data_IF_907284608274
#
_entry.id   IF_907284608274
#
_cell.length_a   1.000
_cell.length_b   1.000
_cell.length_c   1.000
_cell.angle_alpha   90.00
_cell.angle_beta   90.00
_cell.angle_gamma   90.00
#
_symmetry.space_group_name_H-M   'P 1'
#
loop_
_entity.id
_entity.type
_entity.pdbx_description
1 polymer ?
#
# COMPACT_ATOMS: atom_id res chain seq x y z
N UNK A 1 -32.91 39.17 -23.48
CA UNK A 1 -32.53 39.00 -24.18
C UNK A 1 -32.92 37.01 -24.81
N UNK A 2 -33.50 36.72 -25.68
CA UNK A 2 -34.57 35.91 -25.52
C UNK A 2 -33.56 34.70 -26.35
N UNK A 3 -32.90 34.73 -27.26
CA UNK A 3 -31.45 33.66 -27.24
C UNK A 3 -30.60 33.19 -26.37
N UNK A 4 -30.65 33.85 -25.72
CA UNK A 4 -29.72 33.66 -23.99
C UNK A 4 -30.17 32.88 -23.38
N UNK A 5 -32.17 33.39 -23.16
CA UNK A 5 -32.72 32.40 -22.43
C UNK A 5 -32.79 31.01 -22.72
N UNK A 6 -33.00 31.35 -23.84
CA UNK A 6 -33.52 29.58 -24.55
C UNK A 6 -31.89 28.68 -24.16
N UNK A 7 -30.93 29.32 -24.67
CA UNK A 7 -29.57 28.86 -24.86
C UNK A 7 -29.40 28.19 -23.06
N UNK A 8 -29.40 28.66 -22.40
CA UNK A 8 -29.56 28.55 -20.81
C UNK A 8 -30.36 27.62 -20.43
N UNK A 9 -31.79 27.33 -20.81
CA UNK A 9 -32.32 25.81 -20.87
C UNK A 9 -32.41 24.91 -21.25
N UNK A 10 -31.83 24.81 -22.58
CA UNK A 10 -31.01 24.06 -23.41
C UNK A 10 -29.65 23.47 -22.66
N UNK A 11 -28.92 24.43 -21.80
CA UNK A 11 -28.06 23.44 -21.36
C UNK A 11 -28.49 23.06 -20.25
N UNK A 12 -29.22 23.76 -19.35
CA UNK A 12 -30.17 22.44 -18.32
C UNK A 12 -30.62 21.65 -18.66
N UNK A 13 -31.14 21.39 -19.70
CA UNK A 13 -31.47 19.85 -20.50
C UNK A 13 -31.24 18.69 -20.62
N UNK A 14 -29.56 19.63 -21.12
CA UNK A 14 -28.72 18.88 -21.45
C UNK A 14 -27.80 18.26 -20.32
N UNK A 15 -27.99 18.68 -19.42
CA UNK A 15 -27.36 17.81 -18.32
C UNK A 15 -27.51 16.55 -17.66
N UNK A 16 -26.89 15.76 -17.55
CA UNK A 16 -27.15 14.55 -16.97
C UNK A 16 -27.96 14.30 -15.97
N UNK A 17 -29.08 13.64 -15.73
CA UNK A 17 -29.60 13.69 -14.57
C UNK A 17 -29.45 12.72 -13.56
N UNK A 18 -28.93 13.29 -12.45
CA UNK A 18 -28.58 12.42 -11.35
C UNK A 18 -29.58 11.09 -10.81
N UNK A 19 -28.93 10.03 -11.17
CA UNK A 19 -29.51 9.14 -10.68
C UNK A 19 -29.31 8.35 -9.32
N UNK A 20 -29.27 9.01 -8.26
CA UNK A 20 -28.85 8.49 -7.10
C UNK A 20 -30.43 7.42 -6.45
N UNK A 21 -31.13 7.88 -7.26
CA UNK A 21 -32.68 6.96 -6.67
C UNK A 21 -32.47 5.92 -7.59
N UNK A 22 -31.74 5.90 -8.72
CA UNK A 22 -31.94 4.31 -9.56
C UNK A 22 -31.13 3.91 -9.04
N UNK A 23 -29.78 4.09 -8.20
CA UNK A 23 -28.36 3.59 -7.86
C UNK A 23 -28.81 3.11 -6.29
N UNK A 24 -29.18 3.93 -5.41
CA UNK A 24 -29.97 3.72 -3.95
C UNK A 24 -29.07 2.75 -3.34
N UNK A 25 -29.33 1.49 -3.93
CA UNK A 25 -28.48 0.37 -3.20
C UNK A 25 -26.92 -0.02 -3.58
N UNK A 26 -27.00 0.43 -4.50
CA UNK A 26 -25.48 0.63 -4.72
C UNK A 26 -24.23 1.78 -3.83
N UNK A 27 -25.69 2.91 -4.03
CA UNK A 27 -24.78 3.77 -3.07
C UNK A 27 -24.93 3.61 -1.32
N UNK A 28 -25.77 2.68 -0.67
CA UNK A 28 -25.79 2.07 -0.21
C UNK A 28 -24.43 1.27 0.77
N UNK A 29 -24.32 0.39 -0.89
CA UNK A 29 -23.30 -0.27 -0.48
C UNK A 29 -21.92 0.30 -0.18
N UNK A 30 -21.64 1.65 -1.15
CA UNK A 30 -20.51 2.12 -0.97
C UNK A 30 -20.16 2.93 0.08
N UNK A 31 -21.51 3.65 0.82
CA UNK A 31 -21.07 3.64 2.47
C UNK A 31 -20.68 2.80 3.52
N UNK A 32 -21.61 2.02 3.47
CA UNK A 32 -20.80 0.88 4.16
C UNK A 32 -19.77 0.58 4.37
N UNK A 33 -19.33 0.32 2.97
CA UNK A 33 -17.63 -0.38 2.70
C UNK A 33 -16.90 0.86 2.96
N UNK A 34 -17.29 2.06 2.80
CA UNK A 34 -16.18 3.38 2.99
C UNK A 34 -16.09 3.66 4.26
N UNK A 35 -17.37 3.58 5.34
CA UNK A 35 -17.07 3.46 6.78
C UNK A 35 -16.87 2.73 7.54
N UNK A 36 -17.16 1.33 7.09
CA UNK A 36 -16.89 0.16 8.10
C UNK A 36 -15.83 -0.03 7.83
N UNK A 37 -15.23 -0.64 6.71
CA UNK A 37 -14.23 -1.70 5.95
C UNK A 37 -12.73 -0.66 5.51
N UNK A 38 -13.35 0.50 5.06
CA UNK A 38 -12.20 1.84 5.33
C UNK A 38 -11.73 1.50 3.90
N UNK A 39 -12.61 1.24 2.72
CA UNK A 39 -12.59 1.23 1.12
C UNK A 39 -12.36 2.29 0.71
N UNK A 40 -11.54 2.74 -0.14
CA UNK A 40 -12.18 3.93 -1.05
C UNK A 40 -13.00 4.04 -2.41
N UNK A 41 -13.73 5.29 -2.89
CA UNK A 41 -14.48 5.38 -3.57
C UNK A 41 -14.44 4.14 -5.01
N UNK A 42 -13.57 3.92 -5.31
CA UNK A 42 -12.89 3.56 -6.37
C UNK A 42 -13.01 1.73 -6.13
N UNK A 43 -12.34 1.27 -4.82
CA UNK A 43 -11.99 0.30 -4.18
C UNK A 43 -13.66 -0.46 -4.44
N UNK A 44 -14.63 0.64 -3.54
CA UNK A 44 -16.09 0.28 -3.65
C UNK A 44 -16.94 -0.05 -4.87
N UNK A 45 -16.52 0.78 -5.84
CA UNK A 45 -17.03 0.76 -7.45
C UNK A 45 -16.56 -0.31 -7.83
N UNK A 46 -14.93 -0.26 -8.37
CA UNK A 46 -14.53 -1.47 -8.57
C UNK A 46 -14.75 -3.16 -8.52
N UNK A 47 -15.02 -3.27 -6.71
CA UNK A 47 -14.86 -4.15 -6.07
C UNK A 47 -16.66 -5.03 -6.33
N UNK A 48 -17.75 -4.16 -6.65
CA UNK A 48 -18.64 -3.99 -6.72
C UNK A 48 -19.51 -4.71 -8.09
N UNK A 49 -18.88 -4.02 -9.45
CA UNK A 49 -18.57 -4.89 -10.34
C UNK A 49 -17.77 -5.84 -10.96
N UNK A 50 -16.21 -6.31 -10.07
CA UNK A 50 -15.19 -7.47 -10.19
C UNK A 50 -16.71 -8.29 -9.77
N UNK A 51 -16.77 -8.77 -8.74
CA UNK A 51 -17.56 -9.47 -7.74
C UNK A 51 -19.21 -9.57 -8.57
N UNK A 52 -19.66 -8.72 -9.54
CA UNK A 52 -20.58 -9.00 -10.17
C UNK A 52 -22.03 -8.54 -8.95
N UNK A 53 -21.89 -7.78 -7.68
CA UNK A 53 -22.81 -7.66 -6.79
C UNK A 53 -23.68 -6.78 -7.04
N UNK A 54 -23.10 -6.22 -8.26
CA UNK A 54 -24.54 -5.05 -8.86
C UNK A 54 -24.54 -4.66 -10.59
N UNK A 55 -25.13 -5.18 -11.46
CA UNK A 55 -25.04 -5.12 -12.39
C UNK A 55 -24.85 -3.84 -13.07
N UNK A 56 -24.02 -3.62 -14.02
CA UNK A 56 -23.43 -2.44 -14.61
C UNK A 56 -24.69 -0.97 -14.40
N UNK A 57 -25.62 -1.10 -14.85
CA UNK A 57 -26.62 -0.10 -15.49
C UNK A 57 -27.01 0.16 -13.65
N UNK A 58 -26.56 -0.71 -12.49
CA UNK A 58 -27.02 -0.41 -11.60
C UNK A 58 -26.31 0.38 -10.67
N UNK A 59 -25.14 0.87 -11.14
CA UNK A 59 -23.73 1.38 -10.70
C UNK A 59 -23.58 2.90 -11.25
N UNK A 60 -22.50 3.75 -10.59
CA UNK A 60 -21.88 4.61 -10.96
C UNK A 60 -20.38 4.59 -11.20
N UNK A 61 -19.90 5.27 -12.36
CA UNK A 61 -18.64 5.20 -11.63
C UNK A 61 -17.98 6.06 -10.29
N UNK A 62 -16.29 5.91 -10.03
CA UNK A 62 -15.53 6.71 -9.33
C UNK A 62 -15.88 8.10 -9.64
N UNK A 63 -15.73 8.56 -10.45
CA UNK A 63 -15.84 9.91 -10.72
C UNK A 63 -17.26 10.38 -10.70
N UNK A 64 -18.19 9.82 -10.59
CA UNK A 64 -19.88 10.33 -9.96
C UNK A 64 -19.94 10.08 -8.60
N UNK A 65 -19.04 9.15 -7.87
CA UNK A 65 -19.32 9.07 -6.12
C UNK A 65 -18.97 10.29 -5.91
N UNK A 66 -17.37 10.35 -6.28
CA UNK A 66 -16.65 11.69 -5.99
C UNK A 66 -17.83 13.14 -6.15
N UNK A 67 -18.38 13.35 -7.38
CA UNK A 67 -19.14 14.45 -7.68
C UNK A 67 -20.36 14.22 -6.62
N UNK A 68 -21.21 13.04 -6.62
CA UNK A 68 -22.01 12.94 -5.33
C UNK A 68 -21.68 13.09 -3.82
N UNK A 69 -19.72 13.07 -3.34
CA UNK A 69 -20.10 13.64 -2.40
C UNK A 69 -19.81 14.83 -2.14
N UNK A 70 -19.38 15.76 -3.57
CA UNK A 70 -19.13 17.07 -3.37
C UNK A 70 -20.33 17.80 -3.25
N UNK A 71 -21.52 17.62 -3.68
CA UNK A 71 -22.66 17.78 -3.70
C UNK A 71 -23.75 17.60 -2.47
N UNK A 72 -23.42 16.69 -1.60
CA UNK A 72 -23.80 16.16 -0.46
C UNK A 72 -24.74 15.73 -0.46
N UNK A 73 -24.42 14.66 -1.74
CA UNK A 73 -25.61 13.50 -1.60
C UNK A 73 -25.27 12.19 -1.32
N UNK A 74 -24.08 12.70 -0.84
CA UNK A 74 -23.51 10.52 0.60
C UNK A 74 -23.37 11.40 1.74
N UNK A 75 -24.15 10.49 2.94
CA UNK A 75 -23.50 10.95 4.03
C UNK A 75 -22.04 10.77 4.46
N UNK A 76 -20.93 11.50 3.53
CA UNK A 76 -19.63 11.50 3.53
C UNK A 76 -19.58 12.74 2.93
N UNK A 77 -18.01 13.53 3.79
CA UNK A 77 -17.53 14.81 3.47
C UNK A 77 -16.45 14.74 3.03
N UNK A 78 -15.67 15.49 2.24
CA UNK A 78 -13.97 15.91 1.64
C UNK A 78 -13.26 15.64 2.85
N UNK A 79 -13.35 15.49 4.23
CA UNK A 79 -12.85 15.59 4.74
C UNK A 79 -13.15 14.13 5.45
N UNK A 80 -13.33 13.39 4.85
CA UNK A 80 -13.82 12.22 5.15
C UNK A 80 -12.83 11.21 3.87
N UNK A 81 -12.05 12.11 2.94
CA UNK A 81 -11.41 11.26 1.96
C UNK A 81 -10.04 11.60 2.19
N UNK A 82 -9.44 10.43 2.84
CA UNK A 82 -8.11 10.48 3.12
C UNK A 82 -6.74 11.49 2.75
N UNK A 83 -6.70 11.46 0.82
CA UNK A 83 -6.15 12.16 0.17
C UNK A 83 -6.56 13.60 -0.57
N UNK A 84 -7.75 14.11 0.16
CA UNK A 84 -7.75 14.99 -0.79
C UNK A 84 -7.61 16.38 0.15
N UNK A 85 -7.23 16.21 1.13
CA UNK A 85 -7.58 17.39 2.32
C UNK A 85 -5.32 17.75 2.20
N UNK A 86 -4.90 16.63 1.65
CA UNK A 86 -3.31 16.52 1.74
C UNK A 86 -2.15 17.36 0.59
N UNK A 87 -1.62 18.12 1.16
CA UNK A 87 -0.75 18.82 0.66
C UNK A 87 1.00 18.96 1.27
N UNK A 88 1.54 18.66 0.10
CA UNK A 88 3.07 18.69 0.52
C UNK A 88 3.74 19.90 -0.06
N UNK A 89 4.51 20.56 0.32
CA UNK A 89 5.08 21.78 0.59
C UNK A 89 7.06 21.57 0.35
N UNK A 90 7.06 20.50 0.64
CA UNK A 90 8.50 20.56 1.38
C UNK A 90 9.38 20.17 0.07
N UNK A 91 10.28 21.00 0.11
CA UNK A 91 11.34 20.95 -1.42
C UNK A 91 12.54 20.08 -0.80
N UNK A 92 12.71 18.95 -1.95
CA UNK A 92 13.60 18.02 -1.18
C UNK A 92 15.31 18.33 -0.92
N UNK A 93 15.86 18.61 -0.07
CA UNK A 93 17.32 18.83 -0.44
C UNK A 93 18.28 17.45 -0.62
N UNK A 94 18.79 17.67 -1.64
CA UNK A 94 19.94 16.68 -1.98
C UNK A 94 20.76 16.05 -0.61
N UNK A 95 21.30 15.45 -0.02
CA UNK A 95 22.13 14.76 0.43
C UNK A 95 23.13 13.72 -0.05
N UNK A 96 24.46 13.95 -0.51
CA UNK A 96 25.24 12.85 -1.06
C UNK A 96 25.75 11.70 0.33
N UNK A 97 25.35 10.25 -0.27
CA UNK A 97 25.76 9.70 0.81
C UNK A 97 26.09 8.69 -0.46
N UNK A 98 27.77 8.16 -0.43
CA UNK A 98 28.81 7.38 -0.86
C UNK A 98 28.89 6.26 -0.31
N UNK A 99 28.45 5.52 0.09
CA UNK A 99 28.63 4.10 0.98
C UNK A 99 27.66 2.91 0.14
N UNK A 100 28.17 1.83 -0.35
CA UNK A 100 27.44 0.66 -0.98
C UNK A 100 27.84 -0.22 0.12
N UNK A 101 26.66 -1.18 0.01
CA UNK A 101 26.65 -1.86 0.86
C UNK A 101 26.68 -3.74 0.53
N UNK A 102 26.15 -3.32 -0.98
CA UNK A 102 26.75 -5.15 -1.79
C UNK A 102 26.00 -4.88 -3.11
N UNK A 103 25.19 -5.80 -3.95
CA UNK A 103 25.15 -5.92 -5.34
C UNK A 103 24.09 -4.86 -5.32
N UNK A 104 24.48 -3.88 -6.50
CA UNK A 104 23.29 -3.05 -6.97
C UNK A 104 22.01 -3.53 -7.71
N UNK A 105 21.28 -2.73 -7.47
CA UNK A 105 19.80 -2.96 -7.98
C UNK A 105 19.93 -2.87 -9.46
N UNK A 106 20.91 -2.69 -10.14
CA UNK A 106 20.93 -2.86 -11.92
C UNK A 106 21.50 -4.05 -12.01
N UNK A 107 22.16 -5.08 -10.96
CA UNK A 107 22.21 -6.53 -11.02
C UNK A 107 21.60 -7.03 -11.21
N UNK A 108 20.14 -6.59 -10.56
CA UNK A 108 18.70 -7.61 -10.60
C UNK A 108 17.91 -7.74 -11.63
N UNK A 109 17.59 -9.09 -11.36
CA UNK A 109 16.95 -9.43 -12.88
C UNK A 109 15.44 -9.13 -12.98
N UNK A 110 15.67 -8.72 -14.19
CA UNK A 110 14.96 -7.32 -15.19
C UNK A 110 13.35 -8.15 -14.70
N UNK A 111 13.04 -9.54 -14.61
CA UNK A 111 11.91 -10.08 -14.29
C UNK A 111 11.67 -9.43 -13.10
N UNK A 112 12.38 -9.31 -12.21
CA UNK A 112 11.71 -8.45 -10.76
C UNK A 112 10.84 -7.08 -11.13
N UNK A 113 11.50 -6.37 -12.03
CA UNK A 113 10.88 -4.85 -12.50
C UNK A 113 9.44 -5.16 -13.49
N UNK A 114 9.32 -6.48 -14.02
CA UNK A 114 7.93 -6.69 -14.43
C UNK A 114 6.89 -7.05 -13.57
N UNK A 115 7.27 -7.35 -12.65
CA UNK A 115 6.50 -7.70 -11.03
C UNK A 115 5.57 -8.89 -11.56
N UNK A 116 5.47 -9.73 -12.49
CA UNK A 116 4.83 -11.10 -12.83
C UNK A 116 4.99 -12.03 -11.49
N UNK A 117 6.36 -12.09 -11.60
CA UNK A 117 6.55 -13.28 -10.49
C UNK A 117 6.28 -12.96 -8.82
N UNK A 118 6.10 -13.89 -8.18
CA UNK A 118 5.93 -13.56 -6.57
C UNK A 118 6.96 -13.92 -6.12
N UNK A 119 7.22 -13.44 -5.09
CA UNK A 119 8.50 -13.60 -4.33
C UNK A 119 9.50 -12.14 -3.79
N UNK A 120 9.02 -11.77 -4.50
CA UNK A 120 10.18 -10.35 -4.60
C UNK A 120 9.78 -9.04 -3.63
N UNK A 121 10.54 -8.92 -2.51
CA UNK A 121 10.01 -7.90 -1.65
C UNK A 121 11.05 -6.73 -1.49
N UNK A 122 10.16 -5.70 -1.30
CA UNK A 122 11.09 -4.16 -0.82
C UNK A 122 11.15 -4.31 0.89
N UNK A 123 12.27 -3.48 1.24
CA UNK A 123 12.60 -3.71 2.88
C UNK A 123 12.95 -1.94 3.00
N UNK A 124 12.27 -1.60 3.85
CA UNK A 124 12.55 -0.35 4.54
C UNK A 124 12.17 -0.22 6.26
N UNK A 125 12.75 0.80 6.70
CA UNK A 125 12.45 1.31 7.94
C UNK A 125 11.84 2.31 8.50
N UNK A 126 11.18 2.46 9.11
CA UNK A 126 9.84 3.29 9.44
C UNK A 126 10.39 3.93 10.57
N UNK A 127 10.63 5.15 11.32
CA UNK A 127 11.09 5.64 12.07
C UNK A 127 9.73 6.22 13.14
N UNK A 128 9.89 6.30 14.34
CA UNK A 128 8.94 6.76 14.76
C UNK A 128 9.27 8.40 15.12
N UNK A 129 9.81 8.60 16.87
CA UNK A 129 10.77 9.62 16.79
C UNK A 129 11.98 9.19 17.13
N UNK A 130 13.04 10.41 16.67
CA UNK A 130 14.12 10.28 16.50
C UNK A 130 14.76 10.72 17.50
N UNK A 131 14.74 9.17 18.70
CA UNK A 131 15.76 9.01 19.74
C UNK A 131 16.54 7.89 20.09
N UNK A 132 17.33 7.77 20.40
CA UNK A 132 18.05 6.27 20.37
C UNK A 132 17.86 5.37 21.38
N UNK A 133 17.97 4.27 20.83
CA UNK A 133 16.96 2.91 21.44
C UNK A 133 15.40 2.83 20.91
N UNK A 134 14.55 3.66 20.42
CA UNK A 134 13.81 4.17 19.91
C UNK A 134 13.19 2.88 18.70
N UNK A 135 12.05 1.73 19.01
CA UNK A 135 11.74 0.94 18.45
C UNK A 135 11.34 1.42 16.65
N UNK A 136 11.58 0.22 15.94
CA UNK A 136 11.04 0.88 14.45
C UNK A 136 10.13 0.00 14.18
N UNK A 137 9.57 0.19 12.95
CA UNK A 137 8.42 -0.48 12.03
C UNK A 137 9.02 -0.93 10.78
N UNK A 138 9.95 -2.34 10.43
CA UNK A 138 10.50 -3.02 9.79
C UNK A 138 9.16 -3.52 8.60
N UNK A 139 9.12 -2.73 7.30
CA UNK A 139 8.54 -3.11 6.14
C UNK A 139 8.77 -3.52 5.22
N UNK A 140 8.16 -5.07 4.83
CA UNK A 140 8.28 -5.15 3.84
C UNK A 140 7.00 -5.75 2.95
N UNK A 141 7.20 -5.29 1.71
CA UNK A 141 6.55 -5.49 0.44
C UNK A 141 6.32 -5.64 -0.37
N UNK A 142 5.74 -7.27 -0.58
CA UNK A 142 6.11 -7.60 -2.06
C UNK A 142 5.53 -6.86 -3.27
N UNK A 143 6.11 -6.93 -4.21
CA UNK A 143 6.67 -6.05 -5.65
C UNK A 143 4.87 -6.20 -6.18
N UNK A 144 4.66 -8.24 -6.68
CA UNK A 144 3.37 -7.99 -7.22
C UNK A 144 2.24 -8.58 -6.76
N UNK A 145 1.78 -9.43 -5.71
CA UNK A 145 0.54 -8.93 -5.21
C UNK A 145 0.60 -7.65 -3.81
N UNK A 146 1.55 -7.13 -3.58
CA UNK A 146 1.39 -5.74 -2.69
C UNK A 146 0.87 -5.88 -1.82
N UNK A 147 0.95 -7.14 -0.77
CA UNK A 147 1.14 -7.68 -0.11
C UNK A 147 2.23 -6.78 1.10
N UNK A 148 1.75 -6.47 2.52
CA UNK A 148 3.23 -5.81 3.50
C UNK A 148 2.76 -6.87 4.78
N UNK A 149 3.95 -6.84 5.26
CA UNK A 149 4.27 -7.42 6.38
C UNK A 149 5.52 -6.57 7.21
N UNK A 150 4.79 -5.62 8.56
CA UNK A 150 5.32 -5.13 9.42
C UNK A 150 6.03 -5.86 10.85
N UNK A 151 7.00 -5.35 11.19
CA UNK A 151 7.40 -5.95 12.13
C UNK A 151 8.01 -4.81 13.25
N UNK A 152 7.34 -5.43 14.10
CA UNK A 152 8.28 -4.11 15.61
C UNK A 152 9.37 -4.45 15.75
N UNK A 153 10.75 -4.00 15.57
CA UNK A 153 11.80 -4.07 16.00
C UNK A 153 12.47 -2.95 16.56
N UNK A 154 12.87 -4.17 17.81
CA UNK A 154 13.75 -3.18 19.06
C UNK A 154 14.30 -2.17 18.97
N UNK A 155 14.97 -1.83 18.13
CA UNK A 155 15.71 -0.53 17.53
C UNK A 155 16.00 -0.89 16.38
N UNK A 156 16.79 0.48 15.59
CA UNK A 156 17.48 0.84 14.42
C UNK A 156 19.03 -0.31 14.46
N UNK A 157 19.23 -0.83 14.35
CA UNK A 157 20.42 -1.40 14.40
C UNK A 157 20.39 -2.28 13.42
N UNK A 158 21.70 -3.12 12.68
CA UNK A 158 21.83 -3.91 11.89
C UNK A 158 21.32 -5.66 12.83
N UNK A 159 21.97 -5.47 13.95
CA UNK A 159 21.52 -6.16 14.43
C UNK A 159 20.34 -7.08 14.80
N UNK A 160 19.54 -6.23 15.16
CA UNK A 160 18.56 -6.17 15.53
C UNK A 160 17.35 -6.63 14.13
N UNK A 161 17.43 -5.88 13.32
CA UNK A 161 16.79 -6.08 11.58
C UNK A 161 17.02 -7.48 11.53
N UNK A 162 18.06 -8.02 11.92
CA UNK A 162 18.84 -9.47 11.05
C UNK A 162 18.12 -10.26 12.05
N UNK A 163 17.53 -9.82 13.00
CA UNK A 163 17.20 -10.91 14.47
C UNK A 163 15.54 -11.24 14.13
N UNK A 164 15.13 -10.25 13.76
CA UNK A 164 13.66 -9.97 13.04
C UNK A 164 13.14 -10.62 12.05
N UNK A 165 14.19 -10.27 10.70
CA UNK A 165 13.84 -11.29 9.67
C UNK A 165 14.11 -12.92 9.53
N UNK A 166 15.41 -13.37 10.51
CA UNK A 166 15.55 -14.73 10.77
C UNK A 166 14.20 -15.32 11.83
N UNK A 167 13.21 -15.08 12.55
CA UNK A 167 12.38 -15.37 12.96
C UNK A 167 11.23 -15.10 12.27
N UNK A 168 11.18 -14.08 10.93
CA UNK A 168 10.07 -14.19 10.21
C UNK A 168 10.37 -15.11 9.26
N UNK A 169 11.56 -15.36 8.66
CA UNK A 169 11.87 -16.53 7.76
C UNK A 169 11.61 -18.26 8.05
N UNK A 170 11.85 -18.08 9.75
CA UNK A 170 11.70 -19.11 10.53
C UNK A 170 10.43 -19.53 10.74
N UNK A 171 9.36 -18.33 10.37
CA UNK A 171 8.04 -18.79 10.99
C UNK A 171 7.45 -19.25 9.63
N UNK A 172 7.91 -18.89 8.06
CA UNK A 172 7.60 -20.10 7.12
C UNK A 172 8.28 -21.16 6.98
N UNK A 173 8.98 -21.82 7.67
CA UNK A 173 9.67 -22.90 7.98
C UNK A 173 10.87 -22.84 6.35
N UNK A 174 10.65 -24.40 6.05
CA UNK A 174 11.50 -24.90 5.04
C UNK A 174 11.01 -23.98 3.40
N UNK A 175 9.89 -23.38 3.07
CA UNK A 175 9.17 -23.09 2.16
C UNK A 175 9.77 -21.38 1.92
N UNK A 176 10.12 -20.48 2.99
CA UNK A 176 10.70 -19.35 3.29
C UNK A 176 11.51 -18.92 1.59
N UNK A 177 12.47 -19.86 1.65
CA UNK A 177 12.93 -19.54 0.00
C UNK A 177 12.33 -19.32 -1.17
N UNK A 178 10.58 -19.68 -1.38
CA UNK A 178 9.92 -19.74 -2.42
C UNK A 178 9.12 -18.30 -2.05
N UNK A 179 9.22 -17.96 -0.73
CA UNK A 179 8.60 -16.62 -0.32
C UNK A 179 9.15 -15.64 -0.60
N UNK A 180 10.44 -15.57 -0.21
CA UNK A 180 11.52 -14.36 -0.42
C UNK A 180 12.79 -15.07 -1.05
N UNK A 181 12.25 -14.85 -2.59
CA UNK A 181 13.57 -15.14 -3.82
C UNK A 181 14.50 -13.94 -3.82
N UNK A 182 13.97 -12.68 -3.57
CA UNK A 182 14.69 -11.59 -3.29
C UNK A 182 14.33 -10.38 -2.53
N UNK A 183 14.93 -9.87 -2.18
CA UNK A 183 15.00 -8.66 -0.92
C UNK A 183 15.57 -7.38 -2.10
N UNK A 184 15.31 -5.98 -2.08
CA UNK A 184 15.41 -4.80 -2.57
C UNK A 184 15.58 -3.85 -1.12
N UNK A 185 16.54 -3.75 -0.82
CA UNK A 185 16.97 -2.27 0.23
C UNK A 185 17.65 -1.03 -0.24
N UNK A 186 17.28 -0.30 0.50
CA UNK A 186 18.34 1.12 0.65
C UNK A 186 19.97 0.49 1.41
N UNK A 187 20.78 1.72 0.93
CA UNK A 187 21.82 1.54 1.39
C UNK A 187 22.22 2.11 3.35
N UNK A 188 21.19 2.28 3.51
CA UNK A 188 20.65 2.24 5.48
C UNK A 188 21.69 1.51 6.45
N UNK A 189 22.25 1.94 7.37
CA UNK A 189 23.56 1.24 8.37
C UNK A 189 22.61 -0.09 9.15
N UNK A 190 21.13 -0.07 8.96
CA UNK A 190 20.54 -1.04 9.92
C UNK A 190 20.33 -2.22 8.68
N UNK A 191 20.67 -1.84 7.43
CA UNK A 191 20.91 -2.94 5.98
C UNK A 191 21.90 -3.63 6.39
N UNK A 192 23.86 -3.61 7.11
CA UNK A 192 24.74 -3.28 6.36
C UNK A 192 24.73 -4.88 6.78
N UNK A 193 24.41 -5.81 7.35
CA UNK A 193 24.27 -7.13 7.68
C UNK A 193 23.27 -8.16 6.71
N UNK A 194 22.89 -7.85 6.09
CA UNK A 194 21.42 -7.95 5.23
C UNK A 194 22.08 -9.28 3.96
N UNK A 195 23.04 -8.72 3.79
CA UNK A 195 23.79 -9.30 2.43
C UNK A 195 24.71 -10.96 3.31
N UNK A 196 24.41 -11.38 4.26
CA UNK A 196 24.59 -12.63 4.80
C UNK A 196 23.43 -13.51 4.44
N UNK A 197 22.16 -12.91 4.13
CA UNK A 197 21.12 -13.91 3.55
C UNK A 197 21.17 -14.09 2.19
N UNK A 198 22.13 -13.72 1.24
CA UNK A 198 22.52 -14.23 -0.04
C UNK A 198 23.26 -16.12 0.32
N UNK A 199 23.47 -16.13 1.45
CA UNK A 199 24.20 -17.60 1.75
C UNK A 199 23.13 -18.65 1.41
N UNK A 200 21.45 -17.86 2.25
CA UNK A 200 20.60 -18.63 2.34
C UNK A 200 19.72 -18.87 1.01
N UNK A 201 20.54 -18.24 -0.27
CA UNK A 201 19.65 -18.28 -1.48
C UNK A 201 18.63 -17.25 -1.59
N UNK A 202 18.72 -16.12 -0.67
CA UNK A 202 17.89 -15.25 -1.25
C UNK A 202 18.78 -13.89 -1.57
N UNK A 203 18.22 -13.36 -2.98
CA UNK A 203 18.73 -12.18 -3.80
C UNK A 203 18.78 -11.25 -2.79
N UNK A 204 19.62 -10.29 -2.69
CA UNK A 204 19.79 -9.21 -2.08
C UNK A 204 20.71 -7.72 -2.86
N UNK A 205 19.48 -6.83 -2.96
CA UNK A 205 20.13 -6.05 -4.54
C UNK A 205 19.63 -4.34 -3.27
N UNK A 206 20.82 -3.53 -3.85
CA UNK A 206 20.44 -2.59 -2.95
C UNK A 206 20.38 -1.19 -3.56
N UNK A 207 19.36 -1.01 -3.56
CA UNK A 207 19.22 0.78 -4.36
C UNK A 207 20.31 1.83 -4.65
N UNK A 208 20.53 2.75 -5.99
CA UNK A 208 21.20 3.74 -5.70
C UNK A 208 20.54 4.44 -4.43
N UNK A 209 21.55 5.46 -3.73
CA UNK A 209 22.00 6.94 -2.81
C UNK A 209 20.82 7.38 -3.88
N UNK A 210 20.19 7.95 -2.66
CA UNK A 210 18.84 8.82 -3.05
C UNK A 210 17.84 8.68 -4.22
N UNK A 211 17.84 7.48 -4.54
CA UNK A 211 16.54 6.80 -5.60
C UNK A 211 15.48 6.35 -4.94
N UNK A 212 14.64 6.95 -4.50
CA UNK A 212 13.76 6.84 -3.25
C UNK A 212 12.63 6.02 -4.50
N UNK A 213 12.51 6.38 -5.46
CA UNK A 213 11.50 5.76 -7.01
C UNK A 213 12.26 4.43 -7.24
N UNK A 214 13.50 3.79 -6.76
CA UNK A 214 13.59 2.42 -6.52
C UNK A 214 12.47 1.27 -5.60
N UNK A 215 12.52 2.05 -4.98
CA UNK A 215 11.98 1.45 -3.68
C UNK A 215 10.20 1.63 -3.90
N UNK A 216 9.46 2.49 -5.15
CA UNK A 216 8.20 3.20 -4.88
C UNK A 216 7.23 2.23 -4.13
N UNK A 217 7.15 0.82 -4.06
CA UNK A 217 6.11 0.05 -3.73
C UNK A 217 6.16 0.15 -2.23
N UNK A 218 6.97 -0.24 -1.31
CA UNK A 218 7.24 -0.50 0.39
C UNK A 218 7.23 1.13 0.67
N UNK A 219 7.52 2.24 -0.16
CA UNK A 219 7.42 4.08 0.15
C UNK A 219 5.72 4.30 -0.16
N UNK A 220 5.09 3.63 -0.70
CA UNK A 220 3.42 4.02 -0.86
C UNK A 220 2.79 3.05 0.49
N UNK A 221 3.10 1.66 0.73
CA UNK A 221 2.31 1.36 1.86
C UNK A 221 3.08 1.96 3.42
N UNK A 222 4.44 2.19 3.01
CA UNK A 222 5.11 3.09 4.55
C UNK A 222 3.93 4.62 4.64
N UNK A 223 3.62 5.06 3.56
CA UNK A 223 2.45 5.88 3.45
C UNK A 223 1.10 5.68 4.17
N UNK A 224 0.63 4.36 3.88
CA UNK A 224 -0.48 4.12 4.28
C UNK A 224 -0.69 3.68 5.81
N UNK A 225 0.97 2.84 6.35
CA UNK A 225 1.15 2.98 7.66
C UNK A 225 1.13 4.50 8.11
N UNK A 226 1.74 5.25 7.97
CA UNK A 226 1.62 6.51 8.47
C UNK A 226 0.20 6.81 8.74
N UNK A 227 -1.21 6.29 8.48
CA UNK A 227 -2.25 6.67 8.50
C UNK A 227 -2.47 6.17 10.04
N UNK A 228 -2.00 5.35 10.61
CA UNK A 228 -2.03 4.23 11.93
C UNK A 228 -0.87 5.43 12.80
N UNK A 229 0.42 4.99 12.65
CA UNK A 229 1.56 5.75 13.46
C UNK A 229 1.43 6.82 12.49
N UNK A 230 1.42 7.97 13.39
CA UNK A 230 1.99 9.20 12.23
C UNK A 230 3.21 9.63 12.48
N UNK A 231 3.65 10.32 11.55
CA UNK A 231 5.08 10.76 12.06
C UNK A 231 5.05 11.66 13.30
N UNK A 232 6.54 11.54 13.89
CA UNK A 232 7.25 11.82 15.03
C UNK A 232 6.67 11.50 16.39
N UNK A 233 5.36 10.52 16.24
CA UNK A 233 5.13 8.97 16.94
C UNK A 233 5.63 8.16 17.71
N UNK A 234 5.65 8.23 18.68
CA UNK A 234 6.74 6.59 19.35
C UNK A 234 6.00 5.45 18.52
N UNK A 235 7.16 4.54 18.12
CA UNK A 235 6.63 3.24 17.66
C UNK A 235 6.18 2.61 19.09
N UNK A 236 7.13 3.18 20.49
CA UNK A 236 6.71 2.13 21.52
C UNK A 236 5.61 2.47 22.02
N UNK A 237 4.83 3.25 21.63
CA UNK A 237 3.33 3.71 22.22
C UNK A 237 2.37 2.75 21.61
N UNK A 238 3.08 1.71 20.56
CA UNK A 238 2.55 0.49 19.58
C UNK A 238 2.79 -0.79 20.57
N UNK A 239 2.01 -2.06 20.31
CA UNK A 239 2.48 -3.44 20.82
C UNK A 239 2.49 -3.54 19.17
N UNK A 240 3.46 -4.94 18.70
CA UNK A 240 3.61 -5.72 18.01
C UNK A 240 2.38 -6.18 16.95
N UNK A 241 1.46 -6.96 17.85
CA UNK A 241 0.41 -7.25 17.39
C UNK A 241 -0.72 -5.97 16.97
N UNK A 242 -0.79 -5.17 17.40
CA UNK A 242 -1.61 -3.43 17.10
C UNK A 242 -0.87 -3.19 15.42
N UNK A 243 0.93 -3.27 15.26
CA UNK A 243 1.20 -3.02 14.04
C UNK A 243 0.69 -4.27 12.74
N UNK A 244 0.59 -5.35 13.69
CA UNK A 244 0.58 -6.74 12.63
C UNK A 244 -0.98 -6.49 12.24
N UNK A 245 -2.04 -5.78 13.05
CA UNK A 245 -3.50 -5.72 12.84
C UNK A 245 -3.76 -4.18 12.00
N UNK A 246 -2.85 -3.71 11.67
CA UNK A 246 -2.27 -2.52 10.68
C UNK A 246 -2.14 -2.47 9.37
N UNK A 247 -1.32 -3.90 9.22
CA UNK A 247 -0.64 -4.36 8.29
C UNK A 247 -2.02 -5.77 7.89
N UNK A 248 -2.73 -6.40 8.35
CA UNK A 248 -3.89 -6.98 7.89
C UNK A 248 -5.41 -6.02 7.28
N UNK A 249 -5.33 -4.90 7.96
CA UNK A 249 -6.24 -3.75 7.46
C UNK A 249 -5.52 -3.62 6.23
N UNK A 250 -4.65 -3.32 5.85
CA UNK A 250 -4.32 -2.67 4.87
C UNK A 250 -3.94 -3.89 3.32
N UNK A 251 -3.32 -5.18 4.37
CA UNK A 251 -3.72 -6.01 3.41
C UNK A 251 -4.85 -6.59 3.03
N UNK A 252 -5.82 -6.19 3.44
CA UNK A 252 -7.77 -6.32 3.57
C UNK A 252 -8.17 -5.34 2.38
N UNK A 253 -7.46 -3.99 1.99
CA UNK A 253 -7.93 -3.20 1.16
C UNK A 253 -7.94 -3.83 -0.11
N UNK A 254 -9.02 -3.58 -0.84
CA UNK A 254 -9.31 -3.85 -2.24
C UNK A 254 -8.67 -3.13 -3.60
N UNK A 255 -7.75 -3.86 -4.21
CA UNK A 255 -7.03 -2.33 -4.99
C UNK A 255 -7.22 -3.21 -6.57
N UNK A 256 -7.39 -1.84 -7.05
CA UNK A 256 -7.52 -1.64 -9.12
C UNK A 256 -6.54 -2.39 -9.63
N UNK A 257 -4.92 -1.91 -9.25
CA UNK A 257 -4.43 -2.66 -9.87
C UNK A 257 -4.06 -4.50 -9.49
N UNK A 258 -4.83 -4.88 -8.46
CA UNK A 258 -4.54 -6.19 -8.51
C UNK A 258 -6.69 -7.24 -9.28
N UNK A 259 -7.00 -6.20 -10.07
CA UNK A 259 -7.93 -6.49 -9.91
C UNK A 259 -9.26 -6.59 -9.27
N UNK A 260 -8.90 -5.49 -8.05
CA UNK A 260 -9.68 -5.60 -7.10
C UNK A 260 -9.86 -6.63 -6.24
N UNK A 261 -8.88 -7.76 -6.23
CA UNK A 261 -8.86 -8.57 -5.14
C UNK A 261 -7.77 -7.86 -4.21
N UNK A 262 -7.75 -8.65 -2.86
CA UNK A 262 -7.15 -7.99 -2.02
C UNK A 262 -5.53 -8.67 -1.83
N UNK A 263 -4.57 -7.72 -1.20
CA UNK A 263 -2.89 -8.43 -1.13
C UNK A 263 -3.02 -9.46 -0.22
N UNK A 264 -4.02 -9.78 0.54
CA UNK A 264 -4.16 -10.99 1.44
C UNK A 264 -4.97 -12.20 0.71
N UNK A 265 -5.92 -12.08 0.31
CA UNK A 265 -6.50 -13.02 -0.93
C UNK A 265 -5.59 -13.71 -2.25
N UNK A 266 -4.85 -12.68 -2.53
CA UNK A 266 -3.68 -13.37 -3.44
C UNK A 266 -2.33 -13.86 -2.42
N UNK A 267 -2.17 -13.72 -1.59
CA UNK A 267 -0.89 -13.72 -0.78
C UNK A 267 -1.47 -15.55 0.01
N UNK A 268 -2.60 -15.77 0.07
CA UNK A 268 -2.94 -16.60 0.93
C UNK A 268 -2.78 -18.05 -0.16
N UNK A 269 -3.67 -17.49 -1.97
CA UNK A 269 -3.39 -18.68 -2.46
C UNK A 269 -1.99 -19.07 -3.00
N UNK A 270 -1.24 -17.69 -2.95
CA UNK A 270 0.10 -17.99 -3.68
C UNK A 270 0.90 -19.32 -2.59
N UNK A 271 0.75 -19.19 -1.23
CA UNK A 271 1.15 -19.94 -0.28
C UNK A 271 0.71 -21.28 -0.25
N UNK A 272 -0.86 -21.30 -0.22
CA UNK A 272 -1.76 -22.91 -0.74
C UNK A 272 -0.93 -22.99 -1.76
N UNK A 273 -0.27 -22.87 -3.20
CA UNK A 273 0.25 -23.20 -3.68
C UNK A 273 1.54 -23.80 -3.45
N UNK A 274 2.62 -22.62 -2.53
CA UNK A 274 3.76 -22.90 -2.56
C UNK A 274 3.48 -23.96 -1.39
N UNK A 275 2.88 -24.35 -0.58
CA UNK A 275 2.94 -25.55 0.58
C UNK A 275 2.03 -26.99 0.22
N UNK A 276 1.45 -26.59 -0.93
CA UNK A 276 1.25 -28.12 -1.59
C UNK A 276 1.36 -28.56 -2.47
N UNK A 277 2.50 -27.89 -2.84
CA UNK A 277 3.88 -28.14 -3.69
C UNK A 277 4.60 -29.01 -3.25
#
# INVERSE_FOLDING_TARGET
DVGHAVYLEHRQECRRKLRCIEVSMFLQYVVMHFKNDRWSLDACAGKAIADNVFPRNKTVCTKTLYNYVDLGLLPLKNMDLPEKLRRSTKKHKDKENKKKLGRSIEERPKSVDLREEFGHWEIDSVLGKNREGEPVVLSLTERKLRVSIWLKVKDHSAEAVDESLKELFTSFGDKYKEVFKTITADNGSEFANISVLEQSGIGIYFTHPYTSCEKGTVECHNRLLRRFIPKGKSIDDYTADEIMIFADIINGLPRKILGYHTPEELFDAELDRIYAA
#
